data_IF_857622240138
#
_entry.id   IF_857622240138
#
_cell.length_a   1.000
_cell.length_b   1.000
_cell.length_c   1.000
_cell.angle_alpha   90.00
_cell.angle_beta   90.00
_cell.angle_gamma   90.00
#
_symmetry.space_group_name_H-M   'P 1'
#
loop_
_entity.id
_entity.type
_entity.pdbx_description
1 polymer ?
#
# COMPACT_ATOMS: atom_id res chain seq x y z
N UNK A 1 7.32 -7.32 18.28
CA UNK A 1 7.45 -5.99 18.01
C UNK A 1 5.85 -5.69 17.46
N UNK A 2 5.78 -4.44 18.22
CA UNK A 2 3.86 -4.32 17.42
C UNK A 2 3.47 -2.79 17.64
N UNK A 3 2.50 -2.64 16.58
CA UNK A 3 1.58 -1.26 16.78
C UNK A 3 0.49 -1.37 17.19
N UNK A 4 0.16 -0.45 18.16
CA UNK A 4 -1.11 -0.27 18.84
C UNK A 4 -1.32 1.36 18.80
N UNK A 5 -2.42 1.31 17.79
CA UNK A 5 -2.78 2.99 17.91
C UNK A 5 -3.74 3.47 18.74
N UNK A 6 -3.54 4.40 19.02
CA UNK A 6 -4.52 5.13 19.97
C UNK A 6 -5.87 5.80 19.65
N UNK A 7 -7.25 5.52 19.37
CA UNK A 7 -7.58 4.81 20.42
C UNK A 7 -8.51 3.77 19.75
N UNK A 8 -9.22 2.63 20.05
CA UNK A 8 -10.33 1.57 19.52
C UNK A 8 -11.27 2.83 19.11
N UNK A 9 -12.22 3.16 20.41
CA UNK A 9 -13.84 3.21 20.50
C UNK A 9 -13.98 4.48 21.23
N UNK A 10 -15.10 5.07 21.11
CA UNK A 10 -15.80 6.51 22.03
C UNK A 10 -16.39 6.20 23.04
N UNK A 11 -16.50 6.69 24.25
CA UNK A 11 -16.96 6.47 25.15
C UNK A 11 -18.61 7.51 25.36
N UNK A 12 -18.63 8.40 24.60
CA UNK A 12 -19.61 9.43 24.59
C UNK A 12 -19.05 9.69 23.25
N UNK A 13 -20.04 10.56 22.24
CA UNK A 13 -19.86 11.65 20.99
C UNK A 13 -19.62 12.53 21.01
N UNK A 14 -18.03 12.86 21.05
CA UNK A 14 -16.94 13.44 21.21
C UNK A 14 -16.07 13.38 20.08
N UNK A 15 -15.10 14.54 19.33
CA UNK A 15 -13.83 14.61 18.76
C UNK A 15 -12.89 13.28 19.37
N UNK A 16 -12.17 12.71 18.94
CA UNK A 16 -11.48 11.80 19.59
C UNK A 16 -10.35 11.05 18.65
N UNK A 17 -9.74 10.28 19.08
CA UNK A 17 -8.90 9.36 18.52
C UNK A 17 -9.44 8.17 18.01
N UNK A 18 -10.86 7.85 18.61
CA UNK A 18 -11.42 6.60 18.24
C UNK A 18 -11.18 5.94 16.80
N UNK A 19 -11.56 4.91 16.54
CA UNK A 19 -11.45 4.30 15.18
C UNK A 19 -12.63 3.76 15.01
N UNK A 20 -13.82 3.74 16.28
CA UNK A 20 -14.85 3.21 16.19
C UNK A 20 -15.75 4.52 17.14
N UNK A 21 -16.74 4.95 16.85
CA UNK A 21 -17.60 6.24 17.13
C UNK A 21 -18.49 5.59 18.63
N UNK A 22 -19.11 6.55 19.51
CA UNK A 22 -19.72 5.66 19.86
C UNK A 22 -20.66 4.98 19.85
N UNK A 23 -21.04 3.82 20.17
CA UNK A 23 -22.26 2.81 19.53
C UNK A 23 -21.37 2.17 18.55
N UNK A 24 -20.36 2.10 17.97
CA UNK A 24 -19.78 1.10 17.44
C UNK A 24 -19.50 1.15 15.89
N UNK A 25 -19.88 2.37 15.51
CA UNK A 25 -20.17 2.69 14.18
C UNK A 25 -18.50 3.15 13.71
N UNK A 26 -17.81 2.29 12.25
CA UNK A 26 -16.81 2.50 11.91
C UNK A 26 -16.65 3.67 11.31
N UNK A 27 -15.45 4.50 11.93
CA UNK A 27 -14.97 5.86 11.23
C UNK A 27 -14.01 5.08 9.98
N UNK A 28 -13.50 5.96 8.97
CA UNK A 28 -12.73 5.88 7.99
C UNK A 28 -11.59 5.32 8.03
N UNK A 29 -10.29 5.46 9.37
CA UNK A 29 -9.65 5.11 9.87
C UNK A 29 -9.72 3.59 10.20
N UNK A 30 -10.80 3.09 11.18
CA UNK A 30 -11.12 1.46 11.07
C UNK A 30 -11.38 0.92 9.80
N UNK A 31 -11.97 1.32 8.78
CA UNK A 31 -11.36 0.43 7.46
C UNK A 31 -9.81 0.63 6.82
N UNK A 32 -9.23 1.43 7.21
CA UNK A 32 -7.74 1.43 6.55
C UNK A 32 -7.28 0.71 7.49
N UNK A 33 -7.92 0.27 8.58
CA UNK A 33 -6.94 -0.81 9.52
C UNK A 33 -7.24 -1.73 9.40
N UNK A 34 -8.46 -2.46 9.07
CA UNK A 34 -8.33 -3.46 8.41
C UNK A 34 -6.81 -3.97 7.28
N UNK A 35 -6.74 -2.87 6.47
CA UNK A 35 -6.07 -2.82 5.53
C UNK A 35 -4.55 -3.10 5.54
N UNK A 36 -4.23 -2.25 6.68
CA UNK A 36 -2.51 -1.85 7.08
C UNK A 36 -2.45 -3.05 8.12
N UNK A 37 -3.41 -3.92 8.92
CA UNK A 37 -2.71 -4.85 9.48
C UNK A 37 -2.86 -5.99 8.73
N UNK A 38 -3.59 -6.26 7.32
CA UNK A 38 -3.65 -7.42 6.82
C UNK A 38 -2.35 -8.50 6.84
N UNK A 39 -2.17 -9.59 6.68
CA UNK A 39 -1.32 -10.55 6.65
C UNK A 39 0.14 -10.05 5.39
N UNK A 40 -0.38 -9.53 4.12
CA UNK A 40 0.58 -9.12 3.61
C UNK A 40 0.36 -7.77 3.07
N UNK A 41 1.07 -6.84 3.20
CA UNK A 41 0.86 -5.14 3.03
C UNK A 41 2.26 -4.96 2.16
N UNK A 42 1.42 -4.23 0.92
CA UNK A 42 2.20 -3.24 0.32
C UNK A 42 2.47 -2.28 0.85
N UNK A 43 3.52 -1.53 1.05
CA UNK A 43 3.48 0.29 1.44
C UNK A 43 4.21 0.60 0.35
N UNK A 44 4.34 1.43 -0.52
CA UNK A 44 4.80 2.77 -1.36
C UNK A 44 4.77 3.68 -0.84
N UNK A 45 6.21 4.45 -0.94
CA UNK A 45 6.32 6.16 0.07
C UNK A 45 7.57 6.01 -0.94
N UNK A 46 7.63 7.52 -0.93
CA UNK A 46 8.78 8.49 -1.08
C UNK A 46 10.17 8.45 -0.22
N UNK A 47 10.95 8.34 -0.08
CA UNK A 47 12.13 9.20 0.45
C UNK A 47 13.07 9.37 -0.44
N UNK A 48 13.21 10.24 -0.30
CA UNK A 48 14.65 11.11 -1.33
C UNK A 48 14.37 10.84 -2.54
N UNK A 49 13.33 11.57 -2.79
CA UNK A 49 12.70 11.87 -4.44
C UNK A 49 12.76 10.18 -4.73
N UNK A 50 13.19 9.45 -4.38
CA UNK A 50 12.90 8.06 -4.86
C UNK A 50 11.65 6.78 -4.65
N UNK A 51 10.99 6.56 -4.84
CA UNK A 51 9.72 5.63 -4.67
C UNK A 51 10.51 4.26 -4.15
N UNK A 52 10.18 4.03 -3.27
CA UNK A 52 10.25 2.75 -2.51
C UNK A 52 8.91 1.98 -2.31
N UNK A 53 8.89 0.50 -2.78
CA UNK A 53 7.93 -0.33 -1.95
C UNK A 53 8.54 -1.43 -0.82
N UNK A 54 7.96 -1.42 0.41
CA UNK A 54 8.05 -2.34 1.20
C UNK A 54 7.08 -3.04 1.31
N UNK A 55 7.78 -4.46 1.25
CA UNK A 55 6.59 -5.58 1.18
C UNK A 55 6.74 -6.04 3.06
N UNK A 56 5.75 -5.93 3.93
CA UNK A 56 5.71 -6.81 5.01
C UNK A 56 4.61 -8.06 4.87
N UNK A 57 5.01 -8.99 5.64
CA UNK A 57 4.19 -10.26 5.98
C UNK A 57 4.50 -10.86 7.43
N UNK A 58 2.97 -11.18 7.56
CA UNK A 58 3.06 -12.12 9.01
C UNK A 58 2.17 -12.91 9.07
N UNK A 59 2.73 -14.06 8.26
CA UNK A 59 2.14 -15.24 8.36
C UNK A 59 3.56 -16.18 8.03
N UNK A 60 3.50 -17.45 8.30
CA UNK A 60 4.40 -18.57 8.78
C UNK A 60 4.67 -19.09 7.46
N UNK A 61 3.77 -19.00 6.23
CA UNK A 61 3.48 -19.48 5.07
C UNK A 61 4.78 -20.15 4.09
N UNK A 62 6.28 -19.79 4.55
CA UNK A 62 7.23 -19.70 4.33
C UNK A 62 7.71 -19.03 3.19
N UNK A 63 8.56 -19.41 1.52
CA UNK A 63 8.73 -18.07 1.14
C UNK A 63 7.23 -18.39 0.00
N UNK A 64 7.37 -16.99 -0.29
CA UNK A 64 5.85 -16.38 -1.33
C UNK A 64 6.34 -15.90 -2.36
N UNK A 65 6.33 -16.06 -3.98
CA UNK A 65 6.31 -15.56 -4.76
C UNK A 65 5.47 -14.70 -5.33
N UNK A 66 4.90 -13.84 -6.16
CA UNK A 66 3.94 -13.01 -6.58
C UNK A 66 4.98 -11.77 -7.14
N UNK A 67 4.05 -11.43 -8.10
CA UNK A 67 4.20 -10.27 -9.22
C UNK A 67 3.52 -8.93 -8.26
N UNK A 68 4.09 -7.73 -9.03
CA UNK A 68 3.97 -7.02 -8.57
C UNK A 68 3.81 -6.13 -9.37
N UNK A 69 2.47 -5.35 -9.40
CA UNK A 69 2.51 -4.49 -10.45
C UNK A 69 2.25 -2.82 -9.92
N UNK A 70 3.04 -1.77 -10.64
CA UNK A 70 2.85 -0.60 -10.43
C UNK A 70 2.23 0.24 -11.56
N UNK A 71 1.54 1.07 -11.56
CA UNK A 71 0.45 1.80 -12.46
C UNK A 71 0.24 2.86 -12.09
N UNK A 72 0.95 3.92 -13.00
CA UNK A 72 0.31 5.22 -13.20
C UNK A 72 -0.61 5.67 -13.81
N UNK A 73 -1.62 6.43 -13.62
CA UNK A 73 -3.07 6.68 -13.57
C UNK A 73 -3.07 8.31 -13.94
N UNK A 74 -3.81 8.61 -14.48
CA UNK A 74 -4.29 10.06 -14.46
C UNK A 74 -5.99 10.97 -13.83
N UNK A 75 -6.07 11.63 -12.89
CA UNK A 75 -7.06 12.13 -12.56
C UNK A 75 -7.98 12.03 -13.78
N UNK A 76 -7.97 12.49 -15.36
CA UNK A 76 -8.07 12.84 -16.16
C UNK A 76 -8.83 11.34 -17.10
N UNK A 77 -8.41 10.02 -16.32
CA UNK A 77 -8.35 8.81 -17.08
C UNK A 77 -8.40 7.69 -16.06
N UNK A 78 -9.62 6.48 -15.91
CA UNK A 78 -9.28 5.57 -15.10
C UNK A 78 -8.32 4.55 -16.46
N UNK A 79 -7.57 4.27 -16.87
CA UNK A 79 -7.30 3.59 -17.92
C UNK A 79 -5.49 4.35 -17.54
N UNK A 80 -4.73 3.02 -17.13
CA UNK A 80 -3.24 3.00 -16.94
C UNK A 80 -2.27 3.22 -18.06
N UNK A 81 -1.69 4.47 -17.52
CA UNK A 81 -0.96 5.41 -18.70
C UNK A 81 0.38 4.23 -18.79
N UNK A 82 1.28 4.13 -17.58
CA UNK A 82 1.89 2.94 -17.36
C UNK A 82 1.42 1.74 -16.90
N UNK A 83 2.61 0.58 -16.76
CA UNK A 83 1.70 -0.65 -15.94
C UNK A 83 3.12 -1.40 -16.49
N UNK A 84 3.73 -0.98 -15.20
CA UNK A 84 5.08 -2.38 -14.60
C UNK A 84 4.97 -3.29 -14.10
N UNK A 85 5.44 -4.35 -14.51
CA UNK A 85 5.15 -5.31 -13.42
C UNK A 85 7.19 -6.22 -13.00
N UNK A 86 7.05 -6.55 -11.82
CA UNK A 86 8.33 -7.18 -11.17
C UNK A 86 8.09 -8.17 -10.41
N UNK A 87 8.71 -9.12 -10.88
CA UNK A 87 8.79 -10.41 -9.48
C UNK A 87 9.30 -10.50 -8.37
N UNK A 88 8.85 -10.72 -7.01
CA UNK A 88 9.09 -10.37 -6.13
C UNK A 88 8.84 -11.48 -5.17
N UNK A 89 9.61 -12.10 -4.44
CA UNK A 89 9.85 -13.30 -3.42
C UNK A 89 9.72 -12.68 -1.91
N UNK A 90 9.24 -13.62 -0.93
CA UNK A 90 9.51 -12.47 0.34
C UNK A 90 9.26 -13.79 1.13
N UNK A 91 9.75 -13.67 2.32
CA UNK A 91 9.72 -14.61 3.38
C UNK A 91 8.59 -14.40 4.39
N UNK A 92 8.07 -15.20 5.61
CA UNK A 92 7.42 -15.37 6.48
C UNK A 92 8.18 -14.46 7.48
N UNK A 93 7.01 -13.53 8.52
CA UNK A 93 7.58 -12.57 9.12
C UNK A 93 8.06 -11.82 8.98
N UNK A 94 8.83 -10.98 7.87
CA UNK A 94 9.45 -10.40 7.24
C UNK A 94 9.35 -9.28 6.66
N UNK A 95 9.88 -8.03 6.69
CA UNK A 95 9.81 -7.11 5.78
C UNK A 95 10.88 -6.31 5.07
N UNK A 96 11.25 -6.27 3.77
CA UNK A 96 11.97 -6.22 2.73
C UNK A 96 11.01 -5.13 1.80
N UNK A 97 12.32 -4.30 1.12
CA UNK A 97 12.03 -2.98 0.38
C UNK A 97 12.60 -3.73 -0.88
N UNK A 98 11.41 -3.82 -2.13
CA UNK A 98 11.52 -4.59 -3.14
C UNK A 98 11.68 -4.14 -4.38
N UNK A 99 11.17 -3.01 -4.75
CA UNK A 99 11.21 -2.15 -6.07
C UNK A 99 12.12 0.12 -5.25
N UNK A 100 12.67 0.02 -6.20
CA UNK A 100 13.40 1.38 -5.61
C UNK A 100 13.53 1.95 -7.01
N UNK A 101 12.78 3.12 -7.49
CA UNK A 101 13.14 4.13 -8.63
C UNK A 101 13.24 5.54 -8.14
N UNK A 102 13.65 6.25 -9.01
CA UNK A 102 13.32 7.97 -8.78
C UNK A 102 11.80 7.92 -9.25
N UNK A 103 11.25 8.87 -8.70
CA UNK A 103 9.71 9.09 -8.99
C UNK A 103 9.62 10.14 -10.18
N UNK A 104 11.21 10.82 -10.82
CA UNK A 104 10.88 11.41 -11.66
C UNK A 104 10.52 9.96 -13.49
N UNK A 105 11.61 9.50 -12.92
CA UNK A 105 11.53 7.93 -14.04
C UNK A 105 10.18 7.55 -14.31
N UNK A 106 9.64 7.48 -13.22
CA UNK A 106 8.58 6.75 -13.16
C UNK A 106 7.45 7.18 -13.41
N UNK A 107 7.44 9.04 -12.89
CA UNK A 107 6.57 9.38 -13.65
C UNK A 107 6.66 10.06 -15.31
N UNK A 108 7.84 10.39 -15.69
CA UNK A 108 8.08 10.40 -17.17
C UNK A 108 7.47 9.21 -17.92
N UNK A 109 7.84 8.07 -17.53
CA UNK A 109 7.28 7.02 -18.64
C UNK A 109 5.95 6.94 -18.50
N UNK A 110 5.34 7.16 -17.51
CA UNK A 110 3.81 7.64 -17.27
C UNK A 110 2.91 8.47 -18.17
N UNK A 111 3.90 9.03 -18.84
CA UNK A 111 3.95 10.35 -19.15
C UNK A 111 2.99 11.74 -18.86
N UNK A 112 3.47 11.85 -17.47
CA UNK A 112 3.00 12.30 -16.51
C UNK A 112 3.74 13.84 -16.30
N UNK A 113 3.97 15.03 -16.29
CA UNK A 113 4.47 15.74 -16.72
C UNK A 113 4.78 16.63 -14.93
N UNK A 114 2.98 16.59 -14.55
CA UNK A 114 3.02 17.27 -13.23
C UNK A 114 2.65 16.02 -12.58
N UNK A 115 3.52 16.11 -10.99
CA UNK A 115 3.22 15.50 -9.88
C UNK A 115 1.40 15.35 -9.54
N UNK A 116 0.68 16.37 -9.49
CA UNK A 116 -0.61 16.72 -8.97
C UNK A 116 -1.61 16.25 -10.16
N UNK A 117 -1.08 15.75 -11.38
CA UNK A 117 -2.42 15.33 -12.47
C UNK A 117 -1.96 13.64 -12.21
N UNK A 118 -0.93 13.09 -11.51
CA UNK A 118 -1.12 11.52 -11.34
C UNK A 118 -1.10 11.39 -10.20
N UNK A 119 -1.55 9.61 -9.85
CA UNK A 119 -1.83 9.14 -8.93
C UNK A 119 -1.00 7.82 -9.43
N UNK A 120 0.29 6.97 -7.94
CA UNK A 120 0.31 5.59 -8.70
C UNK A 120 -0.05 4.46 -7.75
N UNK A 121 -0.39 3.58 -8.29
CA UNK A 121 -1.34 2.41 -8.12
C UNK A 121 -0.41 1.24 -7.58
N UNK A 122 0.02 0.64 -6.86
CA UNK A 122 0.90 -0.70 -6.45
C UNK A 122 -0.16 -1.76 -6.03
N UNK A 123 -0.29 -2.78 -6.42
CA UNK A 123 -1.15 -3.79 -6.41
C UNK A 123 0.18 -4.82 -6.71
N UNK A 124 -0.36 -6.46 -5.98
CA UNK A 124 0.34 -7.64 -6.02
C UNK A 124 -0.73 -8.34 -6.79
N UNK A 125 -0.54 -9.37 -7.24
CA UNK A 125 -1.49 -10.27 -7.83
C UNK A 125 -0.48 -11.94 -7.52
N UNK A 126 -1.22 -12.76 -7.15
CA UNK A 126 -0.37 -14.20 -7.39
C UNK A 126 -0.25 -14.46 -8.55
N UNK A 127 0.53 -15.36 -9.15
CA UNK A 127 1.01 -16.27 -9.96
C UNK A 127 0.43 -17.66 -9.82
N UNK A 128 -1.24 -17.57 -10.37
CA UNK A 128 -1.80 -18.75 -10.42
C UNK A 128 -1.08 -19.89 -10.98
N UNK A 129 -0.55 -20.39 -9.93
CA UNK A 129 -0.24 -22.29 -10.64
C UNK A 129 -1.28 -22.57 -11.30
N UNK A 130 -1.11 -22.54 -12.64
CA UNK A 130 -1.58 -23.33 -13.56
C UNK A 130 -1.41 -24.82 -13.13
#
# INVERSE_FOLDING_TARGET
MGALYWQLNDIWPAPTWASLEFGGKWKMSHYFMRNIFDNLLLVPYEENETLKVAVIRDDYSGSLTFNLSIKVLKWSSLNPTLTAYTIVSTEGFSSKIVYENSITNVMNSGNCLDRRECLIEVIYFETQMA
#
